data_IF_008076499522
#
_entry.id   IF_008076499522
#
_cell.length_a   1.000
_cell.length_b   1.000
_cell.length_c   1.000
_cell.angle_alpha   90.00
_cell.angle_beta   90.00
_cell.angle_gamma   90.00
#
_symmetry.space_group_name_H-M   'P 1'
#
loop_
_entity.id
_entity.type
_entity.pdbx_description
1 polymer ?
#
# COMPACT_ATOMS: atom_id res chain seq x y z
N UNK A 1 4.84 -1.36 -7.58
CA UNK A 1 4.89 -1.24 -9.35
C UNK A 1 4.87 0.49 -8.59
N UNK A 2 4.34 0.78 -7.11
CA UNK A 2 4.18 2.31 -7.35
C UNK A 2 4.73 3.03 -6.75
N UNK A 3 5.81 2.51 -6.24
CA UNK A 3 7.55 2.78 -5.24
C UNK A 3 8.43 2.87 -6.53
N UNK A 4 8.61 1.99 -7.41
CA UNK A 4 9.62 2.11 -8.45
C UNK A 4 9.03 2.97 -9.52
N UNK A 5 8.01 2.91 -9.94
CA UNK A 5 7.22 3.94 -10.65
C UNK A 5 7.69 5.26 -10.63
N UNK A 6 7.36 5.82 -8.96
CA UNK A 6 7.51 7.18 -8.42
C UNK A 6 9.15 7.52 -8.41
N UNK A 7 10.24 6.50 -8.68
CA UNK A 7 11.43 6.95 -8.59
C UNK A 7 11.54 7.89 -10.07
N UNK A 8 11.55 6.78 -10.97
CA UNK A 8 11.34 7.72 -12.87
C UNK A 8 10.72 9.17 -12.76
N UNK A 9 9.09 9.25 -12.03
CA UNK A 9 8.00 9.96 -11.83
C UNK A 9 8.60 11.05 -11.17
N UNK A 10 9.59 10.95 -10.28
CA UNK A 10 10.19 11.93 -9.67
C UNK A 10 9.55 12.65 -8.51
N UNK A 11 8.54 11.31 -7.92
CA UNK A 11 7.59 12.19 -6.80
C UNK A 11 6.45 10.55 -6.13
N UNK A 12 6.13 10.39 -5.07
CA UNK A 12 5.31 9.73 -4.17
C UNK A 12 3.91 10.07 -4.40
N UNK A 13 2.61 9.25 -4.73
CA UNK A 13 1.46 9.34 -4.55
C UNK A 13 1.26 9.67 -3.14
N UNK A 14 0.30 9.99 -2.40
CA UNK A 14 -0.57 10.72 -1.42
C UNK A 14 -1.74 10.58 -1.43
N UNK A 15 -2.56 9.54 -1.10
CA UNK A 15 -3.75 8.96 -0.84
C UNK A 15 -4.30 9.26 0.24
N UNK A 16 -5.57 9.86 0.15
CA UNK A 16 -6.92 10.17 1.11
C UNK A 16 -6.93 8.42 1.56
N UNK A 17 -7.40 8.17 3.41
CA UNK A 17 -7.75 7.10 3.47
C UNK A 17 -6.66 6.11 4.29
N UNK A 18 -7.49 5.11 4.89
CA UNK A 18 -6.71 4.08 5.73
C UNK A 18 -6.22 2.89 5.00
N UNK A 19 -5.10 2.35 5.25
CA UNK A 19 -4.61 1.08 4.49
C UNK A 19 -4.45 0.29 5.67
N UNK A 20 -5.16 -0.71 5.29
CA UNK A 20 -5.27 -2.26 5.78
C UNK A 20 -4.63 -3.13 5.29
N UNK A 21 -3.66 -2.99 4.96
CA UNK A 21 -2.55 -4.29 4.80
C UNK A 21 -2.05 -4.78 5.44
N UNK A 22 -1.98 -6.28 5.67
CA UNK A 22 -1.73 -7.54 6.46
C UNK A 22 -0.52 -7.41 5.57
N UNK A 23 0.34 -8.04 6.86
CA UNK A 23 1.74 -9.08 6.25
C UNK A 23 1.43 -10.26 6.50
N UNK A 24 1.86 -10.82 5.62
CA UNK A 24 1.73 -12.27 5.34
C UNK A 24 1.99 -13.27 5.93
N UNK A 25 3.15 -13.04 7.08
CA UNK A 25 3.32 -13.76 7.89
C UNK A 25 1.92 -14.06 9.01
N UNK A 26 1.34 -12.19 9.49
CA UNK A 26 0.04 -12.40 10.48
C UNK A 26 -1.15 -13.40 9.71
N UNK A 27 -0.94 -13.29 8.05
CA UNK A 27 -2.12 -14.43 7.60
C UNK A 27 -1.80 -15.78 7.82
N UNK A 28 -1.18 -15.86 7.10
CA UNK A 28 -0.34 -17.75 7.48
C UNK A 28 -1.00 -18.01 8.87
N UNK A 29 -0.16 -17.23 10.15
CA UNK A 29 -0.60 -17.69 11.74
C UNK A 29 -2.44 -17.45 12.16
N UNK A 30 -3.23 -16.31 11.65
CA UNK A 30 -4.23 -16.52 11.66
C UNK A 30 -5.13 -17.42 11.28
N UNK A 31 -4.35 -18.18 9.63
CA UNK A 31 -4.78 -19.43 9.52
C UNK A 31 -4.76 -20.12 10.33
N UNK A 32 -3.59 -20.61 10.81
CA UNK A 32 -3.50 -21.60 11.61
C UNK A 32 -3.95 -21.62 12.88
N UNK A 33 -4.79 -20.45 13.20
CA UNK A 33 -5.05 -20.04 14.66
C UNK A 33 -6.34 -20.71 14.38
N UNK A 34 -7.24 -20.15 13.73
CA UNK A 34 -8.54 -20.59 13.33
C UNK A 34 -8.69 -22.40 13.03
N UNK A 35 -7.46 -22.65 11.91
CA UNK A 35 -7.31 -24.34 11.91
C UNK A 35 -7.60 -24.92 12.86
N UNK A 36 -7.08 -24.75 13.71
CA UNK A 36 -6.28 -25.71 14.88
C UNK A 36 -7.08 -25.40 16.22
N UNK A 37 -7.82 -24.53 15.87
CA UNK A 37 -9.27 -24.08 17.43
C UNK A 37 -9.48 -25.36 17.89
N UNK A 38 -10.04 -25.06 18.88
CA UNK A 38 -10.99 -26.55 19.59
C UNK A 38 -12.76 -25.91 19.22
N UNK A 39 -12.42 -24.61 18.97
CA UNK A 39 -14.29 -24.43 18.86
C UNK A 39 -14.11 -24.74 17.24
N UNK A 40 -15.54 -24.89 16.92
CA UNK A 40 -16.12 -24.42 15.35
C UNK A 40 -15.60 -23.83 15.01
N UNK A 41 -14.79 -23.36 13.57
CA UNK A 41 -14.46 -22.26 13.03
C UNK A 41 -15.57 -21.59 12.33
N UNK A 42 -15.65 -20.03 12.54
CA UNK A 42 -16.96 -19.87 11.52
C UNK A 42 -17.12 -19.64 10.35
N UNK A 43 -18.33 -19.53 9.06
CA UNK A 43 -18.45 -19.75 8.05
C UNK A 43 -17.83 -18.48 7.33
N UNK A 44 -17.30 -17.68 7.77
CA UNK A 44 -15.96 -16.31 7.48
C UNK A 44 -15.11 -15.68 8.23
N UNK A 45 -14.41 -15.36 7.87
CA UNK A 45 -12.97 -14.55 8.77
C UNK A 45 -12.39 -13.72 7.87
N UNK A 46 -12.56 -12.22 8.03
CA UNK A 46 -11.86 -11.12 7.03
C UNK A 46 -10.33 -10.94 7.59
N UNK A 47 -9.70 -11.58 7.05
CA UNK A 47 -8.38 -11.41 7.11
C UNK A 47 -7.65 -10.04 6.58
N UNK A 48 -7.95 -8.87 6.96
CA UNK A 48 -7.61 -7.58 6.71
C UNK A 48 -7.00 -7.09 7.76
N UNK A 49 -6.24 -6.17 7.55
CA UNK A 49 -5.50 -5.40 9.35
C UNK A 49 -6.41 -4.94 10.09
N UNK A 50 -6.41 -5.42 10.86
CA UNK A 50 -7.76 -4.89 12.14
C UNK A 50 -7.88 -3.71 13.16
N UNK A 51 -6.31 -3.09 12.86
CA UNK A 51 -5.61 -1.56 13.48
C UNK A 51 -4.98 -0.98 12.09
N UNK A 52 -5.84 -0.50 11.01
CA UNK A 52 -5.16 0.37 9.48
C UNK A 52 -4.32 1.42 9.85
N UNK A 53 -3.83 1.26 9.19
CA UNK A 53 -2.84 3.19 9.31
C UNK A 53 -3.49 4.13 8.51
N UNK A 54 -3.07 5.02 8.40
CA UNK A 54 -3.17 6.31 7.21
C UNK A 54 -2.00 6.19 6.18
N UNK A 55 -2.59 6.32 5.07
CA UNK A 55 -1.60 5.93 3.74
C UNK A 55 -0.25 6.57 4.13
N UNK A 56 -0.47 8.41 4.22
CA UNK A 56 1.01 8.79 4.54
C UNK A 56 2.10 8.56 5.45
N UNK A 57 1.52 7.54 6.80
CA UNK A 57 2.09 7.25 7.51
C UNK A 57 3.39 6.01 6.99
N UNK A 58 2.48 5.85 5.93
CA UNK A 58 3.81 4.36 4.56
C UNK A 58 4.54 5.08 3.86
N UNK A 59 3.63 6.05 3.39
CA UNK A 59 4.74 6.92 2.23
C UNK A 59 5.79 6.97 2.72
N UNK A 60 5.50 8.44 3.39
CA UNK A 60 6.81 9.21 4.03
C UNK A 60 8.10 8.22 4.71
N UNK A 61 7.69 7.77 5.22
CA UNK A 61 8.87 6.35 5.46
C UNK A 61 9.91 5.51 4.18
N UNK A 62 8.90 5.57 3.30
CA UNK A 62 9.33 4.61 2.32
C UNK A 62 10.46 5.98 1.80
N UNK A 63 9.86 7.16 1.07
CA UNK A 63 10.19 8.13 0.87
C UNK A 63 12.06 8.49 1.52
N UNK A 64 11.92 8.56 2.51
CA UNK A 64 12.96 8.69 3.63
C UNK A 64 14.18 7.52 3.00
N UNK A 65 13.27 6.20 3.07
CA UNK A 65 14.46 5.14 3.06
C UNK A 65 14.85 4.92 1.40
N UNK A 66 13.89 5.54 0.40
CA UNK A 66 14.71 5.69 -0.68
C UNK A 66 16.17 6.67 -0.94
N UNK A 67 15.88 7.49 -0.39
CA UNK A 67 17.14 8.74 0.02
C UNK A 67 18.47 7.85 0.91
N UNK A 68 17.88 7.34 1.88
CA UNK A 68 19.18 5.83 2.40
C UNK A 68 19.58 5.89 1.78
N UNK A 69 19.09 4.51 1.17
CA UNK A 69 19.28 3.56 0.25
C UNK A 69 19.87 4.08 -1.12
N UNK A 70 19.91 5.29 -1.43
CA UNK A 70 20.65 5.94 -2.88
C UNK A 70 19.75 5.68 -4.33
N UNK A 71 18.44 4.63 -3.83
CA UNK A 71 17.81 4.63 -5.09
C UNK A 71 17.27 5.93 -5.71
N UNK A 72 17.16 7.19 -4.95
CA UNK A 72 17.23 8.37 -5.56
C UNK A 72 18.46 9.30 -4.97
N UNK A 73 18.45 10.48 -6.14
CA UNK A 73 19.42 11.55 -5.75
C UNK A 73 19.15 12.44 -4.53
N UNK A 74 17.40 12.83 -4.68
CA UNK A 74 17.00 13.79 -3.91
C UNK A 74 15.66 13.49 -3.03
N UNK A 75 15.03 13.59 -1.98
CA UNK A 75 13.51 13.38 -1.53
C UNK A 75 12.51 13.06 -2.37
N UNK A 76 11.84 11.89 -2.52
CA UNK A 76 10.49 12.15 -3.40
C UNK A 76 9.96 13.18 -2.70
N UNK A 77 9.19 14.31 -3.17
CA UNK A 77 7.88 14.10 -2.58
C UNK A 77 6.44 13.99 -2.85
N UNK A 78 5.92 13.98 -1.37
CA UNK A 78 4.56 13.07 -1.66
C UNK A 78 3.26 14.43 -2.31
N UNK A 79 2.76 13.69 -3.43
CA UNK A 79 1.61 14.87 -3.88
C UNK A 79 0.43 14.34 -4.08
N UNK A 80 -0.56 15.03 -4.34
CA UNK A 80 -1.98 14.59 -4.73
C UNK A 80 -1.82 13.23 -5.65
N UNK A 81 -2.67 12.09 -5.25
CA UNK A 81 -2.80 11.21 -6.49
C UNK A 81 -3.05 11.34 -7.74
N UNK A 82 -3.79 12.06 -7.89
CA UNK A 82 -4.31 12.97 -8.95
C UNK A 82 -3.34 13.46 -9.92
N UNK A 83 -1.77 14.41 -9.32
CA UNK A 83 -0.88 14.91 -9.90
C UNK A 83 0.43 13.57 -10.45
N UNK A 84 0.35 12.86 -9.18
CA UNK A 84 0.96 11.67 -9.75
C UNK A 84 0.59 10.51 -11.06
N UNK A 85 -0.78 10.48 -11.13
CA UNK A 85 -1.28 9.99 -12.37
C UNK A 85 -1.22 11.11 -13.64
N UNK A 86 -1.55 12.13 -13.52
CA UNK A 86 -0.61 13.09 -14.87
C UNK A 86 0.20 12.96 -15.17
N UNK A 87 1.50 12.73 -13.94
CA UNK A 87 2.95 12.05 -14.52
C UNK A 87 2.79 11.14 -15.06
N UNK A 88 2.42 10.16 -14.74
CA UNK A 88 2.00 8.73 -14.97
C UNK A 88 1.71 8.96 -16.84
N UNK A 89 0.54 8.87 -16.99
CA UNK A 89 -0.26 9.68 -18.15
C UNK A 89 0.43 10.04 -18.95
N UNK A 90 1.35 11.12 -18.62
CA UNK A 90 1.94 11.65 -19.97
C UNK A 90 3.60 10.91 -19.90
N UNK A 91 3.53 9.56 -19.06
CA UNK A 91 4.77 8.89 -19.43
C UNK A 91 4.46 7.45 -20.52
N UNK A 92 2.98 7.38 -20.28
CA UNK A 92 2.49 6.22 -20.98
C UNK A 92 2.29 6.54 -22.77
N UNK A 93 2.25 7.94 -22.84
CA UNK A 93 2.60 8.00 -24.58
C UNK A 93 3.85 7.92 -24.74
N UNK A 94 4.25 7.72 -24.34
CA UNK A 94 5.85 7.03 -24.74
C UNK A 94 6.23 5.25 -24.36
N UNK A 95 5.80 4.67 -25.62
CA UNK A 95 5.53 3.27 -25.81
C UNK A 95 6.16 2.27 -25.37
N UNK A 96 8.35 2.76 -25.54
CA UNK A 96 9.30 2.31 -25.69
C UNK A 96 9.06 1.10 -24.41
N UNK A 97 9.87 -0.28 -24.62
CA UNK A 97 9.89 -1.11 -23.47
C UNK A 97 10.78 -0.73 -22.68
N UNK A 98 11.72 0.16 -22.87
CA UNK A 98 12.69 0.67 -21.35
C UNK A 98 11.57 1.73 -20.42
N UNK A 99 11.26 2.56 -21.19
CA UNK A 99 10.02 3.36 -20.27
C UNK A 99 9.02 2.32 -19.34
N UNK A 100 8.48 1.36 -20.02
CA UNK A 100 7.41 0.24 -19.44
C UNK A 100 8.25 -0.27 -18.30
N UNK A 101 9.33 -0.66 -18.33
CA UNK A 101 10.87 -1.17 -17.36
C UNK A 101 11.06 0.09 -16.18
N UNK A 102 11.32 1.19 -16.27
CA UNK A 102 11.64 2.03 -15.60
C UNK A 102 10.09 2.43 -14.90
N UNK A 103 9.22 2.70 -15.27
CA UNK A 103 7.79 2.90 -14.84
C UNK A 103 6.63 2.07 -15.27
N UNK A 104 6.25 0.75 -14.42
CA UNK A 104 5.64 -0.61 -14.26
C UNK A 104 4.14 -0.17 -14.20
N UNK A 105 4.18 1.13 -14.06
CA UNK A 105 2.88 1.35 -13.11
C UNK A 105 2.00 1.62 -14.73
N UNK A 106 2.43 2.15 -15.62
CA UNK A 106 1.90 2.46 -16.86
C UNK A 106 0.89 0.90 -17.65
N UNK A 107 1.49 -0.17 -17.10
CA UNK A 107 1.04 -1.65 -17.11
C UNK A 107 -0.70 -2.29 -16.61
N UNK A 108 -0.65 -0.64 -15.32
CA UNK A 108 -1.73 -0.89 -14.46
C UNK A 108 -2.60 0.12 -14.62
N UNK A 109 -2.51 1.16 -15.93
CA UNK A 109 -3.01 2.57 -15.90
C UNK A 109 -4.53 2.54 -15.59
N UNK A 110 -5.10 1.72 -15.99
CA UNK A 110 -6.75 1.86 -15.66
C UNK A 110 -7.03 1.35 -14.10
N UNK A 111 -6.18 0.93 -13.85
CA UNK A 111 -5.95 0.82 -12.14
C UNK A 111 -5.72 1.84 -11.41
N UNK A 112 -4.86 2.35 -11.81
CA UNK A 112 -3.94 3.59 -11.06
C UNK A 112 -5.53 5.22 -11.14
N UNK A 113 -6.03 5.06 -12.49
CA UNK A 113 -7.05 6.04 -12.53
C UNK A 113 -8.24 5.77 -11.75
N UNK A 114 -8.61 4.69 -11.88
CA UNK A 114 -9.48 4.32 -10.61
C UNK A 114 -9.48 4.50 -8.88
N UNK A 115 -8.17 4.05 -8.81
CA UNK A 115 -7.31 4.70 -7.40
C UNK A 115 -7.55 6.28 -7.11
N UNK A 116 -7.27 6.96 -8.38
CA UNK A 116 -7.23 8.38 -8.74
C UNK A 116 -8.58 8.86 -8.62
N UNK A 117 -9.96 8.28 -9.38
CA UNK A 117 -10.94 9.11 -9.21
C UNK A 117 -12.15 8.50 -7.79
N UNK A 118 -11.34 7.34 -7.05
CA UNK A 118 -11.65 7.12 -5.35
C UNK A 118 -11.03 7.75 -5.03
N UNK A 119 -9.94 8.71 -4.66
CA UNK A 119 -9.64 9.42 -3.98
C UNK A 119 -10.23 10.89 -3.83
N UNK A 120 -10.14 11.47 -5.16
CA UNK A 120 -11.19 12.61 -5.33
C UNK A 120 -12.61 12.42 -4.63
N UNK A 121 -12.90 11.10 -4.96
CA UNK A 121 -14.23 10.71 -4.52
C UNK A 121 -14.23 11.11 -2.46
N UNK A 122 -13.13 10.37 -2.02
CA UNK A 122 -12.92 10.14 -0.50
C UNK A 122 -12.61 11.61 -0.26
N UNK A 123 -11.29 12.66 -0.60
CA UNK A 123 -11.40 13.72 -0.44
C UNK A 123 -12.81 14.31 -0.22
N UNK A 124 -13.49 14.31 -1.09
CA UNK A 124 -14.70 14.79 -1.24
C UNK A 124 -15.85 14.54 -0.52
N UNK A 125 -15.87 13.58 0.39
CA UNK A 125 -16.77 12.97 1.33
C UNK A 125 -16.40 13.56 2.79
N UNK A 126 -17.55 13.39 3.80
CA UNK A 126 -17.58 13.98 5.24
C UNK A 126 -17.12 13.24 5.76
N UNK A 127 -17.00 11.74 5.08
CA UNK A 127 -17.04 10.58 5.53
C UNK A 127 -15.61 9.94 6.30
N UNK A 128 -15.49 10.18 7.75
CA UNK A 128 -13.95 9.48 8.42
C UNK A 128 -13.95 8.11 7.94
N UNK A 129 -13.52 7.53 7.83
CA UNK A 129 -12.47 6.07 7.65
C UNK A 129 -13.00 5.46 6.29
N UNK A 130 -12.20 5.82 5.17
CA UNK A 130 -12.62 5.12 3.67
C UNK A 130 -11.12 4.38 3.92
N UNK A 131 -11.33 3.37 2.86
CA UNK A 131 -9.98 2.78 3.22
C UNK A 131 -9.51 3.61 1.21
N UNK A 132 -7.67 3.71 1.62
CA UNK A 132 -7.19 4.31 0.27
C UNK A 132 -7.51 3.40 -1.03
N UNK A 133 -7.66 4.45 -2.11
CA UNK A 133 -8.07 3.80 -3.33
C UNK A 133 -9.64 3.04 -3.39
N UNK A 134 -10.10 3.13 -2.22
CA UNK A 134 -11.87 3.26 -2.89
C UNK A 134 -12.26 1.77 -2.42
N UNK A 135 -11.25 1.19 -1.47
CA UNK A 135 -11.95 -0.25 -1.05
C UNK A 135 -12.72 -0.27 0.02
N UNK A 136 -13.96 -1.41 0.15
CA UNK A 136 -14.73 -1.45 1.40
C UNK A 136 -13.72 -1.69 2.69
N UNK A 137 -14.07 -1.29 3.73
CA UNK A 137 -13.72 -1.56 5.44
C UNK A 137 -14.29 -2.40 5.16
N UNK A 138 -13.62 -3.71 5.76
CA UNK A 138 -14.41 -5.05 6.15
C UNK A 138 -14.22 -4.62 7.63
N UNK A 139 -14.84 -5.90 8.34
CA UNK A 139 -15.30 -5.72 9.92
C UNK A 139 -14.70 -7.12 10.56
N UNK A 140 -13.26 -6.58 10.90
CA UNK A 140 -12.51 -7.53 11.91
C UNK A 140 -12.81 -8.11 13.70
N UNK A 141 -14.26 -8.19 13.66
CA UNK A 141 -14.44 -8.32 15.13
C UNK A 141 -14.16 -10.15 15.19
N UNK A 142 -14.37 -10.55 14.31
CA UNK A 142 -14.84 -11.95 14.15
C UNK A 142 -13.40 -12.85 13.92
N UNK A 143 -12.67 -11.59 13.58
CA UNK A 143 -10.75 -12.38 13.51
C UNK A 143 -10.27 -12.41 14.68
N UNK A 144 -10.28 -11.29 15.13
CA UNK A 144 -9.35 -10.88 16.25
C UNK A 144 -10.51 -11.18 17.49
N UNK A 145 -11.69 -11.92 17.63
CA UNK A 145 -12.35 -12.95 18.80
C UNK A 145 -11.47 -14.65 18.66
N UNK A 146 -11.27 -14.82 17.29
CA UNK A 146 -10.39 -16.27 17.26
C UNK A 146 -9.27 -16.49 17.10
N UNK A 147 -8.63 -15.22 16.64
CA UNK A 147 -6.93 -15.69 16.28
C UNK A 147 -6.45 -14.87 17.12
N UNK A 148 -5.15 -15.15 18.14
CA UNK A 148 -4.91 -14.62 19.27
C UNK A 148 -3.84 -13.43 18.09
N UNK A 149 -2.80 -14.13 16.79
CA UNK A 149 -2.68 -13.16 15.92
C UNK A 149 -3.33 -12.34 15.56
N UNK A 150 -4.74 -12.11 15.03
CA UNK A 150 -5.36 -11.19 14.96
C UNK A 150 -5.44 -9.87 15.70
N UNK A 151 -5.78 -10.36 17.01
CA UNK A 151 -6.10 -9.56 18.36
C UNK A 151 -4.66 -8.87 18.55
N UNK A 152 -3.57 -9.42 18.41
CA UNK A 152 -2.33 -9.15 18.92
C UNK A 152 -1.55 -8.03 18.34
N UNK A 153 -1.60 -8.34 16.58
CA UNK A 153 -1.25 -7.54 15.48
C UNK A 153 -0.86 -6.22 15.47
N UNK A 154 0.20 -5.55 15.62
CA UNK A 154 -0.12 -4.01 15.92
C UNK A 154 -0.03 -3.29 14.75
N UNK A 155 -0.22 -2.07 14.31
CA UNK A 155 -0.81 -1.33 13.34
C UNK A 155 1.12 -1.35 12.63
N UNK A 156 0.97 -1.64 11.17
CA UNK A 156 2.17 -1.51 10.59
C UNK A 156 2.91 0.18 10.58
N UNK A 157 3.90 0.05 10.88
CA UNK A 157 4.87 1.27 11.32
C UNK A 157 5.68 1.78 10.56
N UNK A 158 6.39 2.82 10.67
CA UNK A 158 7.47 3.29 9.58
C UNK A 158 8.59 2.22 9.53
N UNK A 159 9.36 1.31 10.37
CA UNK A 159 10.02 0.29 10.50
C UNK A 159 9.51 -0.80 9.62
N UNK A 160 8.51 -0.73 9.66
CA UNK A 160 8.14 -2.02 8.35
C UNK A 160 7.91 -1.59 7.01
N UNK A 161 7.76 -0.19 7.00
CA UNK A 161 7.60 0.67 5.64
C UNK A 161 9.17 0.31 5.13
N UNK A 162 10.27 0.56 6.07
CA UNK A 162 11.73 1.00 5.51
C UNK A 162 12.02 -0.32 5.62
N UNK A 163 11.69 -1.40 5.78
CA UNK A 163 12.42 -3.34 6.08
C UNK A 163 11.50 -3.47 4.14
N UNK A 164 10.72 -2.88 3.71
CA UNK A 164 10.12 -3.43 2.36
C UNK A 164 10.99 -2.57 1.11
N UNK A 165 11.48 -1.41 1.67
CA UNK A 165 12.62 -0.90 0.96
C UNK A 165 13.94 -1.40 0.71
N UNK A 166 14.32 -2.06 2.17
CA UNK A 166 15.41 -2.52 2.15
C UNK A 166 15.61 -3.91 1.73
N UNK A 167 14.29 -4.39 1.39
CA UNK A 167 14.33 -6.11 0.85
C UNK A 167 14.28 -5.81 -0.50
N UNK A 168 13.36 -4.37 -0.92
CA UNK A 168 13.50 -4.41 -2.48
C UNK A 168 14.80 -3.63 -2.93
N UNK A 169 15.25 -3.10 -2.58
CA UNK A 169 16.84 -2.97 -3.00
C UNK A 169 17.57 -4.02 -2.82
N UNK A 170 17.85 -5.23 -1.75
CA UNK A 170 18.60 -6.13 -1.92
C UNK A 170 17.95 -7.28 -3.51
N UNK A 171 16.94 -7.35 -3.59
CA UNK A 171 16.00 -7.75 -4.34
C UNK A 171 16.83 -7.08 -6.24
N UNK A 172 17.61 -5.66 -5.86
CA UNK A 172 17.82 -5.01 -7.09
C UNK A 172 16.64 -4.44 -8.04
N UNK A 173 15.54 -4.21 -7.12
CA UNK A 173 14.32 -3.29 -7.72
C UNK A 173 14.99 -2.11 -8.13
N UNK A 174 16.04 -1.14 -7.86
CA UNK A 174 16.23 -0.15 -8.00
C UNK A 174 17.11 0.38 -8.95
N UNK A 175 17.77 -0.63 -9.63
CA UNK A 175 19.00 -1.20 -10.37
C UNK A 175 18.61 -1.32 -12.19
#
# INVERSE_FOLDING_TARGET
>A
IIVKSSISLGALPEAKGFVSWIPPHAVSNAILDVAFAEEEPPIAVNLVHPRPTVWKTLMQPIADALVEHKATSYPLPLVPFSEWLEKLELSAKDLHQETMDCIPAIKLLNFMRSMAQSDIAIRASREMGSEAGGMTLFATAIAECISPTMKELKSLSSADAAQWVDYWEAMGMFQ
#
